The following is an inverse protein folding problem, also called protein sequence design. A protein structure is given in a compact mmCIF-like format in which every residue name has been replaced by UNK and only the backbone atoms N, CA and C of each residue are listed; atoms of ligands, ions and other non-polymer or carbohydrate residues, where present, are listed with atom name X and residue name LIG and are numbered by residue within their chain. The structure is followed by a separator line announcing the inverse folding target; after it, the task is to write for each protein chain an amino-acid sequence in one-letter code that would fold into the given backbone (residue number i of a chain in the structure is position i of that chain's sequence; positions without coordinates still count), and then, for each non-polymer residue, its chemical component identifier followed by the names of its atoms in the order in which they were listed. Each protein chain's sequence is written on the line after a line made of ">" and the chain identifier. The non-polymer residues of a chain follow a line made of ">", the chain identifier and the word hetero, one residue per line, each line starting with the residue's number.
data_IF_713464916937
#
_entry.id   IF_713464916937
#
_cell.length_a   1.000
_cell.length_b   1.000
_cell.length_c   1.000
_cell.angle_alpha   90.00
_cell.angle_beta   90.00
_cell.angle_gamma   90.00
#
_symmetry.space_group_name_H-M   'P 1'
#
loop_
_entity.id
_entity.type
_entity.pdbx_description
1 polymer ?
#
# COMPACT_ATOMS: atom_id res chain seq x y z
N UNK A 1 7.84 7.87 -8.59
CA UNK A 1 8.64 6.36 -8.26
C UNK A 1 7.63 5.45 -8.36
N UNK A 2 8.25 4.34 -9.32
CA UNK A 2 7.61 3.16 -9.68
C UNK A 2 7.22 2.57 -8.64
N UNK A 3 6.06 1.57 -9.14
CA UNK A 3 5.56 0.19 -8.12
C UNK A 3 6.47 -0.78 -8.08
N UNK A 4 7.78 -0.94 -8.89
CA UNK A 4 8.71 -1.44 -8.99
C UNK A 4 9.38 -1.54 -7.90
N UNK A 5 9.51 -0.54 -6.81
CA UNK A 5 9.93 -0.90 -5.63
C UNK A 5 9.46 -1.28 -4.17
N UNK A 6 8.35 -2.01 -4.53
CA UNK A 6 7.46 -2.10 -3.57
C UNK A 6 7.08 -3.70 -3.46
N UNK A 7 8.03 -4.25 -2.06
CA UNK A 7 8.42 -5.72 -2.11
C UNK A 7 7.14 -6.49 -1.70
N UNK A 8 6.25 -5.87 -0.65
CA UNK A 8 5.10 -6.59 -0.29
C UNK A 8 4.08 -5.81 0.40
N UNK A 9 3.22 -6.21 0.52
CA UNK A 9 2.49 -5.26 1.23
C UNK A 9 1.36 -6.08 1.60
N UNK A 10 1.37 -6.15 3.53
CA UNK A 10 0.25 -6.97 4.25
C UNK A 10 -0.67 -6.46 5.21
N UNK A 11 -1.69 -6.21 5.08
CA UNK A 11 -3.22 -5.75 5.98
C UNK A 11 -2.73 -6.46 7.25
N UNK A 12 -2.60 -5.70 7.80
CA UNK A 12 -2.42 -5.58 9.74
C UNK A 12 -3.47 -5.28 10.49
N UNK A 13 -4.81 -4.46 10.17
CA UNK A 13 -6.03 -4.49 10.86
C UNK A 13 -7.10 -3.82 9.81
N UNK A 14 -7.98 -4.84 9.68
CA UNK A 14 -9.19 -4.12 8.90
C UNK A 14 -10.35 -3.90 9.74
N UNK A 15 -11.26 -2.55 9.24
CA UNK A 15 -12.92 -2.58 9.87
C UNK A 15 -13.69 -2.11 8.62
N UNK A 16 -13.89 -2.74 7.79
CA UNK A 16 -14.95 -2.08 7.29
C UNK A 16 -14.67 -1.96 5.76
N UNK A 17 -14.47 -1.04 5.30
CA UNK A 17 -13.71 -0.13 3.82
C UNK A 17 -12.01 0.15 4.54
N UNK A 18 -12.19 0.36 5.99
CA UNK A 18 -11.21 0.90 6.16
C UNK A 18 -9.58 -0.03 6.82
N UNK A 19 -8.69 -0.16 6.30
CA UNK A 19 -7.60 -0.61 6.02
C UNK A 19 -6.05 -0.37 6.91
N UNK A 20 -5.04 -0.81 7.80
CA UNK A 20 -4.17 -0.39 8.07
C UNK A 20 -3.14 -1.43 7.27
N UNK A 21 -2.37 -1.47 6.35
CA UNK A 21 -1.27 -1.96 5.61
C UNK A 21 -0.03 -1.54 6.33
N UNK A 22 0.80 -2.64 6.26
CA UNK A 22 1.77 -2.38 6.70
C UNK A 22 2.68 -2.86 4.71
N UNK A 23 3.84 -1.79 4.41
CA UNK A 23 4.21 -2.26 3.32
C UNK A 23 5.27 -1.95 3.78
N UNK A 24 6.63 -2.70 2.57
CA UNK A 24 7.89 -3.38 2.70
C UNK A 24 8.35 -2.52 1.27
N UNK A 25 9.23 -1.70 1.21
CA UNK A 25 9.71 -1.36 -0.07
C UNK A 25 11.46 -1.54 -0.02
N UNK A 26 11.72 -1.79 -1.37
CA UNK A 26 13.43 -2.04 -1.42
C UNK A 26 13.87 -0.76 -1.38
N UNK A 27 15.26 -0.90 -0.85
CA UNK A 27 16.20 0.33 -0.48
C UNK A 27 15.74 1.24 0.82
N UNK A 28 16.48 2.33 1.28
CA UNK A 28 16.54 3.53 2.06
C UNK A 28 15.79 4.63 1.74
N UNK A 29 14.33 4.67 2.14
CA UNK A 29 13.24 5.66 2.21
C UNK A 29 12.37 6.62 3.24
N UNK A 30 13.91 7.13 3.91
CA UNK A 30 13.75 7.65 5.13
C UNK A 30 12.45 8.67 5.48
N UNK A 31 11.58 9.27 4.03
CA UNK A 31 10.57 9.71 4.06
C UNK A 31 9.32 9.04 4.13
N UNK A 32 9.09 7.67 4.29
CA UNK A 32 8.24 6.76 4.52
C UNK A 32 8.07 6.17 5.48
N UNK A 33 8.99 5.74 6.19
CA UNK A 33 8.76 4.98 8.02
C UNK A 33 10.20 4.46 8.44
N UNK A 34 10.22 3.41 9.09
CA UNK A 34 11.46 3.06 9.67
C UNK A 34 12.12 2.02 8.98
N UNK A 35 14.05 2.54 8.27
CA UNK A 35 14.50 1.83 7.44
C UNK A 35 15.47 0.62 8.79
N UNK A 36 15.00 -0.46 8.27
CA UNK A 36 15.62 -2.15 8.70
C UNK A 36 16.66 -2.62 7.53
N UNK A 37 17.28 -3.51 8.11
CA UNK A 37 17.86 -4.36 7.55
C UNK A 37 17.25 -5.72 7.11
N UNK A 38 16.34 -5.65 5.95
CA UNK A 38 15.96 -6.97 5.86
C UNK A 38 16.41 -7.90 5.25
N UNK A 39 15.69 -9.15 4.49
CA UNK A 39 16.40 -10.36 3.63
C UNK A 39 17.01 -9.65 1.70
N UNK A 40 16.44 -8.44 1.94
CA UNK A 40 17.05 -8.18 0.67
C UNK A 40 17.95 -7.20 0.47
N UNK A 41 18.23 -6.46 1.71
CA UNK A 41 18.98 -5.72 1.89
C UNK A 41 19.03 -4.77 2.41
N UNK A 42 18.36 -3.19 2.43
CA UNK A 42 18.61 -2.08 3.06
C UNK A 42 17.11 -1.99 2.83
N UNK A 43 15.89 -1.95 3.52
CA UNK A 43 14.39 -2.23 3.46
C UNK A 43 13.55 -0.95 4.19
N UNK A 44 12.98 -0.48 3.43
CA UNK A 44 11.75 0.69 4.52
C UNK A 44 10.59 0.31 4.56
N UNK A 45 10.05 0.19 6.19
CA UNK A 45 8.95 -0.43 6.41
C UNK A 45 7.59 0.88 6.73
N UNK A 46 6.89 0.81 5.88
CA UNK A 46 5.71 1.75 6.46
C UNK A 46 4.21 1.62 6.80
N UNK A 47 3.71 1.85 7.35
CA UNK A 47 2.46 1.67 7.88
C UNK A 47 1.41 3.15 7.76
N UNK A 48 0.40 2.59 6.29
CA UNK A 48 -0.18 3.41 5.98
C UNK A 48 -1.47 3.23 6.35
N UNK A 49 -2.65 4.04 6.34
CA UNK A 49 -4.20 4.04 6.33
C UNK A 49 -4.71 4.20 4.78
N UNK A 50 -5.76 3.06 4.81
CA UNK A 50 -6.22 3.44 3.34
C UNK A 50 -7.51 3.34 2.90
N UNK A 51 -8.90 3.54 2.70
CA UNK A 51 -10.09 3.43 2.48
C UNK A 51 -10.26 2.92 1.42
N UNK A 52 -10.90 1.75 1.20
CA UNK A 52 -11.25 0.80 0.08
C UNK A 52 -12.30 1.25 -0.19
N UNK A 53 -12.94 1.88 -1.52
CA UNK A 53 -14.11 1.60 -2.26
C UNK A 53 -15.39 0.37 -1.74
N UNK A 54 -16.71 0.85 -0.93
CA UNK A 54 -17.06 -0.32 -0.36
C UNK A 54 -17.93 -1.01 -1.75
N UNK A 55 -18.33 0.08 -2.69
CA UNK A 55 -19.08 -0.49 -4.10
C UNK A 55 -18.48 0.30 -4.92
N UNK A 56 -18.27 0.04 -6.75
CA UNK A 56 -18.13 0.47 -7.47
C UNK A 56 -18.80 0.04 -8.33
N UNK A 57 -19.45 1.32 -9.55
CA UNK A 57 -20.29 0.61 -10.22
C UNK A 57 -19.70 1.30 -11.76
N UNK A 58 -19.76 0.50 -12.97
CA UNK A 58 -19.12 1.10 -14.25
C UNK A 58 -20.41 2.01 -14.91
N UNK A 59 -20.81 3.50 -14.84
CA UNK A 59 -22.14 3.85 -15.54
C UNK A 59 -20.98 4.35 -17.06
N UNK A 60 -22.20 3.94 -17.63
CA UNK A 60 -22.20 3.57 -19.04
C UNK A 60 -23.68 4.61 -19.49
N UNK A 61 -23.12 5.64 -20.20
CA UNK A 61 -23.53 6.74 -20.81
C UNK A 61 -25.21 5.63 -22.26
N UNK A 62 -26.63 6.22 -21.76
CA UNK A 62 -27.49 5.31 -22.91
C UNK A 62 -27.13 6.00 -24.54
N UNK A 63 -26.62 4.84 -25.33
CA UNK A 63 -26.77 5.59 -26.57
C UNK A 63 -28.23 5.97 -26.69
N UNK A 64 -28.48 6.67 -27.79
CA UNK A 64 -29.22 7.62 -27.56
C UNK A 64 -30.10 6.76 -29.49
#
# INVERSE_FOLDING_TARGET
>A
MSDQDLLDEKVIAQRGSWQRVRRWWRGIHPEKGVIIQGWTGWETVEEVDRILPIQTFEVRDKAA
#
